data_IF_101338983274
#
_entry.id   IF_101338983274
#
_cell.length_a   1.000
_cell.length_b   1.000
_cell.length_c   1.000
_cell.angle_alpha   90.00
_cell.angle_beta   90.00
_cell.angle_gamma   90.00
#
_symmetry.space_group_name_H-M   'P 1'
#
loop_
_entity.id
_entity.type
_entity.pdbx_description
1 polymer ?
#
# COMPACT_ATOMS: atom_id res chain seq x y z
N UNK A 1 11.30 20.88 52.99
CA UNK A 1 11.85 20.29 52.13
C UNK A 1 10.70 19.39 51.20
N UNK A 2 9.74 21.01 50.33
CA UNK A 2 8.57 19.86 49.50
C UNK A 2 8.75 19.67 48.35
N UNK A 3 8.96 18.26 47.72
CA UNK A 3 8.37 18.03 46.72
C UNK A 3 7.72 18.71 45.59
N UNK A 4 7.56 19.81 44.79
CA UNK A 4 6.59 19.82 43.63
C UNK A 4 6.94 18.91 42.74
N UNK A 5 6.08 17.96 42.65
CA UNK A 5 5.93 17.18 41.53
C UNK A 5 5.53 17.85 40.28
N UNK A 6 6.49 18.03 39.47
CA UNK A 6 6.10 18.87 38.49
C UNK A 6 5.66 18.02 37.42
N UNK A 7 4.13 17.49 37.66
CA UNK A 7 3.23 16.99 36.86
C UNK A 7 3.30 17.89 35.89
N UNK A 8 3.61 18.48 34.75
CA UNK A 8 3.25 19.33 33.71
C UNK A 8 2.82 18.35 32.96
N UNK A 9 1.38 18.27 32.45
CA UNK A 9 0.64 17.55 31.64
C UNK A 9 1.67 17.49 30.60
N UNK A 10 2.17 16.21 30.40
CA UNK A 10 2.51 15.79 28.87
C UNK A 10 1.11 15.82 27.83
N UNK A 11 0.45 17.32 27.39
CA UNK A 11 -0.46 17.19 26.92
C UNK A 11 -0.28 16.31 25.82
N UNK A 12 -0.53 15.68 25.49
CA UNK A 12 -0.50 14.43 24.44
C UNK A 12 -1.05 15.09 23.76
N UNK A 13 -0.51 14.74 22.55
CA UNK A 13 -0.84 15.81 21.14
C UNK A 13 -1.76 14.70 20.81
N UNK A 14 -3.18 14.58 20.96
CA UNK A 14 -4.20 13.44 20.71
C UNK A 14 -3.76 13.35 19.23
N UNK A 15 -3.91 14.69 18.59
CA UNK A 15 -4.13 14.94 16.87
C UNK A 15 -2.71 14.43 16.23
N UNK A 16 -2.07 14.35 17.01
CA UNK A 16 -0.57 13.62 16.74
C UNK A 16 -0.39 12.02 16.10
N UNK A 17 -1.06 11.63 17.18
CA UNK A 17 -1.35 10.14 17.70
C UNK A 17 -2.40 9.58 16.51
N UNK A 18 -4.00 10.43 16.33
CA UNK A 18 -4.94 10.40 15.75
C UNK A 18 -4.78 10.46 13.98
N UNK A 19 -3.80 11.00 13.24
CA UNK A 19 -3.23 11.06 11.78
C UNK A 19 -2.93 10.01 11.60
N UNK A 20 -2.36 9.04 12.20
CA UNK A 20 -1.65 7.77 11.52
C UNK A 20 -2.68 6.94 11.73
N UNK A 21 -3.08 6.29 13.00
CA UNK A 21 -4.12 5.38 13.26
C UNK A 21 -5.37 5.21 11.76
N UNK A 22 -6.03 5.99 10.83
CA UNK A 22 -6.54 5.53 9.95
C UNK A 22 -5.77 5.12 9.11
N UNK A 23 -4.66 5.06 8.76
CA UNK A 23 -3.86 4.22 7.79
C UNK A 23 -3.32 3.03 8.16
N UNK A 24 -3.14 2.82 9.05
CA UNK A 24 -3.38 1.48 9.98
C UNK A 24 -4.10 0.41 9.73
N UNK A 25 -3.86 0.15 8.74
CA UNK A 25 -4.27 -1.16 7.82
C UNK A 25 -3.76 -2.32 8.83
N UNK A 26 -5.46 -2.53 9.54
CA UNK A 26 -5.64 -3.83 10.11
C UNK A 26 -5.50 -5.38 9.62
N UNK A 27 -4.53 -4.88 8.14
CA UNK A 27 -3.94 -6.34 7.61
C UNK A 27 -3.01 -6.44 8.32
N UNK A 28 -2.06 -5.57 8.77
CA UNK A 28 -0.72 -5.74 9.42
C UNK A 28 -0.88 -6.85 10.77
N UNK A 29 -0.32 -8.09 10.70
CA UNK A 29 -0.17 -9.20 11.47
C UNK A 29 -0.26 -8.99 12.52
N UNK A 30 1.03 -7.87 13.05
CA UNK A 30 1.38 -6.98 13.72
C UNK A 30 0.08 -6.68 14.94
N UNK A 31 -0.62 -5.50 14.06
CA UNK A 31 -1.75 -4.89 14.99
C UNK A 31 -2.79 -6.03 15.62
N UNK A 32 -3.05 -7.40 14.60
CA UNK A 32 -3.54 -7.84 15.13
C UNK A 32 -3.31 -8.94 16.37
N UNK A 33 -2.33 -9.08 16.45
CA UNK A 33 -1.54 -9.82 18.03
C UNK A 33 -1.51 -9.06 19.11
N UNK A 34 -1.43 -7.71 18.93
CA UNK A 34 -1.35 -6.96 20.00
C UNK A 34 -2.78 -6.70 20.16
N UNK A 35 -3.83 -6.20 19.31
CA UNK A 35 -5.86 -6.54 19.70
C UNK A 35 -5.84 -7.65 20.62
N UNK A 36 -5.32 -8.80 20.14
CA UNK A 36 -5.75 -10.16 20.35
C UNK A 36 -4.92 -10.29 21.98
N UNK A 37 -3.61 -9.95 22.40
CA UNK A 37 -3.32 -9.56 23.62
C UNK A 37 -4.00 -8.75 24.44
N UNK A 38 -4.56 -7.75 23.79
CA UNK A 38 -5.42 -6.33 24.31
C UNK A 38 -6.40 -7.63 24.94
N UNK A 39 -7.44 -8.46 23.77
CA UNK A 39 -8.81 -9.03 23.99
C UNK A 39 -8.62 -10.18 25.16
N UNK A 40 -7.28 -10.97 24.86
CA UNK A 40 -6.84 -11.72 26.01
C UNK A 40 -6.60 -10.85 27.72
N UNK A 41 -6.23 -9.72 28.02
CA UNK A 41 -6.31 -8.86 29.04
C UNK A 41 -7.16 -8.67 29.64
N UNK A 42 -8.81 -8.73 28.63
CA UNK A 42 -10.00 -8.20 28.89
C UNK A 42 -10.15 -6.35 28.99
N UNK A 43 -9.19 -6.23 28.50
CA UNK A 43 -8.81 -4.58 28.35
C UNK A 43 -10.09 -4.07 26.96
N UNK A 44 -10.54 -5.40 26.23
CA UNK A 44 -11.14 -5.08 25.15
C UNK A 44 -12.50 -6.08 24.83
N UNK A 45 -13.62 -5.69 24.85
CA UNK A 45 -14.67 -6.59 25.15
C UNK A 45 -15.01 -7.53 23.57
N UNK A 46 -15.65 -8.53 23.19
CA UNK A 46 -15.77 -8.69 21.64
C UNK A 46 -16.96 -8.05 21.09
N UNK A 47 -17.60 -7.23 22.32
CA UNK A 47 -18.63 -6.29 21.98
C UNK A 47 -18.11 -5.10 21.55
N UNK A 48 -17.21 -4.69 21.72
CA UNK A 48 -16.39 -3.78 21.12
C UNK A 48 -15.88 -3.80 20.24
N UNK A 49 -15.65 -5.10 20.04
CA UNK A 49 -14.59 -4.67 18.52
C UNK A 49 -16.24 -4.89 17.35
N UNK A 50 -16.83 -5.93 17.67
CA UNK A 50 -18.11 -5.80 16.45
C UNK A 50 -18.78 -4.24 16.59
N UNK A 51 -18.48 -3.80 17.18
CA UNK A 51 -19.12 -2.28 17.51
C UNK A 51 -18.50 -1.14 16.43
N UNK A 52 -16.77 -1.57 16.58
CA UNK A 52 -15.91 -0.92 15.92
C UNK A 52 -15.78 -1.14 14.32
N UNK A 53 -15.81 -2.51 14.00
CA UNK A 53 -15.97 -3.09 12.67
C UNK A 53 -17.33 -2.54 11.92
N UNK A 54 -18.18 -2.64 12.42
CA UNK A 54 -19.65 -1.64 12.24
C UNK A 54 -19.61 -0.18 11.94
N UNK A 55 -18.80 0.40 12.57
CA UNK A 55 -18.60 1.64 12.50
C UNK A 55 -17.55 1.74 11.26
N UNK A 56 -16.51 1.08 10.93
CA UNK A 56 -15.51 1.47 9.82
C UNK A 56 -16.18 1.24 9.02
N UNK A 57 -17.17 0.19 8.70
CA UNK A 57 -17.65 -0.16 7.68
C UNK A 57 -18.72 0.84 6.90
N UNK A 58 -19.70 1.87 7.81
CA UNK A 58 -20.57 2.24 7.49
C UNK A 58 -19.87 3.52 6.66
N UNK A 59 -18.93 3.81 6.89
CA UNK A 59 -18.80 5.50 6.16
C UNK A 59 -17.46 5.50 6.22
N UNK A 60 -16.92 5.56 5.25
CA UNK A 60 -15.50 6.06 4.40
C UNK A 60 -15.75 7.46 4.04
N UNK A 61 -15.38 8.63 5.35
CA UNK A 61 -16.22 9.78 5.44
C UNK A 61 -14.86 10.40 4.44
N UNK A 62 -13.94 9.90 4.62
CA UNK A 62 -12.78 10.35 3.65
C UNK A 62 -13.08 10.10 2.05
N UNK A 63 -13.72 9.31 1.61
CA UNK A 63 -14.35 9.48 0.18
C UNK A 63 -15.64 9.88 0.01
N UNK A 64 -15.92 10.19 1.28
CA UNK A 64 -17.34 11.34 0.69
C UNK A 64 -16.97 12.35 1.08
N UNK A 65 -16.17 13.10 1.58
CA UNK A 65 -15.50 13.97 1.53
C UNK A 65 -15.03 14.54 0.61
N UNK A 66 -13.96 13.63 -0.64
CA UNK A 66 -13.39 13.88 -1.34
C UNK A 66 -14.50 13.87 -2.50
N UNK A 67 -15.31 13.14 -2.70
CA UNK A 67 -16.62 13.20 -3.56
C UNK A 67 -17.39 14.76 -3.69
N UNK A 68 -17.59 14.60 -2.15
CA UNK A 68 -18.24 16.03 -1.74
C UNK A 68 -17.87 17.45 -2.77
N UNK A 69 -16.31 17.52 -2.11
CA UNK A 69 -15.59 18.41 -2.51
C UNK A 69 -15.75 18.77 -4.00
N UNK A 70 -15.13 17.97 -4.65
CA UNK A 70 -15.05 17.78 -6.09
C UNK A 70 -16.78 17.86 -6.93
N UNK A 71 -17.28 17.68 -6.48
CA UNK A 71 -18.96 17.90 -6.78
C UNK A 71 -19.11 19.06 -7.27
N UNK A 72 -19.27 19.83 -5.94
CA UNK A 72 -19.81 20.98 -5.61
C UNK A 72 -19.26 22.26 -6.04
N UNK A 73 -17.72 22.20 -5.77
CA UNK A 73 -16.98 22.88 -7.00
C UNK A 73 -17.46 22.50 -9.01
N UNK A 74 -17.64 21.35 -9.15
CA UNK A 74 -18.20 21.25 -10.43
C UNK A 74 -19.25 21.92 -10.74
N UNK A 75 -20.12 21.30 -9.84
CA UNK A 75 -21.78 22.08 -9.89
C UNK A 75 -21.90 23.78 -9.61
N UNK A 76 -21.10 24.07 -8.68
CA UNK A 76 -21.21 25.65 -8.72
C UNK A 76 -20.14 26.16 -9.88
N UNK A 77 -19.22 25.74 -10.24
CA UNK A 77 -18.96 26.30 -11.52
C UNK A 77 -19.67 26.19 -12.51
N UNK A 78 -20.64 25.70 -12.92
CA UNK A 78 -20.98 25.11 -14.09
C UNK A 78 -22.76 26.23 -14.12
N UNK A 79 -23.22 26.22 -12.90
CA UNK A 79 -24.28 26.82 -12.69
C UNK A 79 -24.80 28.51 -12.28
N UNK A 80 -23.50 28.66 -11.81
CA UNK A 80 -23.61 30.27 -11.32
C UNK A 80 -22.81 31.08 -11.50
N UNK A 81 -22.57 31.37 -13.07
CA UNK A 81 -21.88 32.12 -13.42
C UNK A 81 -21.07 32.13 -14.07
N UNK A 82 -20.32 31.67 -15.26
CA UNK A 82 -18.85 31.87 -15.14
C UNK A 82 -18.07 33.11 -15.46
N UNK A 83 -17.14 33.24 -13.93
CA UNK A 83 -16.20 33.83 -14.02
C UNK A 83 -15.60 33.99 -14.69
N UNK A 84 -14.60 34.54 -15.05
CA UNK A 84 -13.32 34.31 -15.96
C UNK A 84 -12.15 34.35 -15.11
N UNK A 85 -11.85 33.60 -14.36
CA UNK A 85 -11.12 33.04 -13.10
C UNK A 85 -10.02 32.12 -14.56
N UNK A 86 -8.63 32.44 -14.39
CA UNK A 86 -7.58 32.08 -15.48
C UNK A 86 -7.61 30.47 -14.70
N UNK A 87 -7.24 29.90 -15.18
CA UNK A 87 -7.03 28.22 -15.19
C UNK A 87 -6.31 28.07 -13.72
N UNK A 88 -5.44 29.05 -13.25
CA UNK A 88 -4.34 28.76 -12.05
C UNK A 88 -5.70 28.80 -10.88
N UNK A 89 -6.46 30.08 -10.89
CA UNK A 89 -7.09 30.23 -10.04
C UNK A 89 -8.12 29.44 -9.34
N UNK A 90 -8.93 28.60 -10.54
CA UNK A 90 -9.57 27.98 -10.53
C UNK A 90 -8.90 26.17 -10.05
N UNK A 91 -7.78 26.08 -10.37
CA UNK A 91 -6.57 25.10 -9.79
C UNK A 91 -6.66 24.90 -8.13
N UNK A 92 -6.43 26.66 -7.80
CA UNK A 92 -6.03 27.22 -6.42
C UNK A 92 -7.17 26.73 -5.27
N UNK A 93 -8.10 27.62 -6.03
CA UNK A 93 -9.73 27.38 -5.01
C UNK A 93 -10.04 25.71 -5.31
N UNK A 94 -10.21 24.90 -6.11
CA UNK A 94 -10.48 23.41 -6.16
C UNK A 94 -9.28 22.91 -4.61
N UNK A 95 -7.99 23.11 -5.02
CA UNK A 95 -7.10 22.47 -4.42
C UNK A 95 -7.43 22.86 -2.78
N UNK A 96 -7.81 24.19 -2.40
CA UNK A 96 -8.17 24.83 -1.12
C UNK A 96 -9.71 24.08 -0.48
N UNK A 97 -10.40 24.35 -1.28
CA UNK A 97 -11.39 23.39 -1.43
C UNK A 97 -11.53 21.77 -0.99
N UNK A 98 -10.70 21.36 -1.61
CA UNK A 98 -10.74 19.89 -1.18
C UNK A 98 -9.72 19.79 -0.02
N UNK A 99 -9.19 20.44 0.09
CA UNK A 99 -7.98 20.27 1.98
C UNK A 99 -9.02 20.58 2.47
N UNK A 100 -9.88 21.69 2.55
CA UNK A 100 -10.76 22.07 3.69
C UNK A 100 -11.88 21.23 4.13
N UNK A 101 -12.44 20.53 2.41
CA UNK A 101 -13.52 19.59 2.71
C UNK A 101 -12.92 17.92 3.45
N UNK A 102 -11.54 17.89 2.83
CA UNK A 102 -11.03 16.55 3.73
C UNK A 102 -10.79 16.94 5.64
N UNK A 103 -10.22 18.28 5.96
CA UNK A 103 -9.95 18.50 7.27
C UNK A 103 -11.63 18.23 7.82
N UNK A 104 -12.72 18.76 7.55
CA UNK A 104 -13.89 18.37 7.82
C UNK A 104 -14.24 17.27 8.11
N UNK A 105 -14.04 16.79 7.06
CA UNK A 105 -14.40 15.22 6.92
C UNK A 105 -13.90 14.49 7.86
N UNK A 106 -12.39 14.64 8.56
CA UNK A 106 -11.73 14.48 9.29
C UNK A 106 -12.17 14.52 10.85
N UNK A 107 -12.82 15.63 11.25
CA UNK A 107 -13.22 16.50 12.37
C UNK A 107 -14.74 15.79 12.77
N UNK A 108 -15.41 14.91 11.44
CA UNK A 108 -16.47 14.77 11.74
C UNK A 108 -16.28 12.97 11.71
N UNK A 109 -15.53 12.69 11.16
CA UNK A 109 -14.73 11.30 11.52
C UNK A 109 -14.13 11.10 13.14
N UNK A 110 -13.92 11.55 13.74
CA UNK A 110 -13.37 12.26 15.33
C UNK A 110 -14.59 12.38 15.99
N UNK A 111 -15.41 13.32 15.75
CA UNK A 111 -16.48 13.27 16.43
C UNK A 111 -17.69 12.53 16.61
N UNK A 112 -17.68 11.58 15.34
CA UNK A 112 -18.52 10.45 15.35
C UNK A 112 -17.92 8.90 16.02
N UNK A 113 -16.51 8.95 15.91
CA UNK A 113 -15.57 8.04 16.83
C UNK A 113 -15.88 8.26 18.24
N UNK A 114 -15.56 9.93 18.94
CA UNK A 114 -15.92 10.17 19.94
C UNK A 114 -17.49 9.49 20.55
N UNK A 115 -18.29 9.78 19.96
CA UNK A 115 -19.42 9.28 20.23
C UNK A 115 -19.77 8.20 20.86
N UNK A 116 -19.04 6.92 19.65
CA UNK A 116 -18.89 5.74 19.76
C UNK A 116 -18.29 5.03 20.91
N UNK A 117 -17.30 5.76 21.08
CA UNK A 117 -16.55 5.40 22.11
C UNK A 117 -17.52 5.73 24.00
N UNK A 118 -17.97 6.86 23.82
CA UNK A 118 -18.84 7.38 24.94
C UNK A 118 -20.01 6.38 24.86
N UNK A 119 -20.19 5.85 23.89
CA UNK A 119 -21.39 4.88 23.89
C UNK A 119 -20.82 3.30 24.28
N UNK A 120 -20.16 2.70 24.60
CA UNK A 120 -19.49 1.56 24.77
C UNK A 120 -19.75 1.42 26.44
N UNK A 121 -19.90 0.62 26.51
CA UNK A 121 -20.33 -0.02 28.38
C UNK A 121 -19.11 0.78 29.47
N UNK A 122 -18.05 0.39 28.83
CA UNK A 122 -16.95 0.68 29.78
C UNK A 122 -15.68 1.69 29.18
N UNK A 123 -16.29 3.05 28.78
CA UNK A 123 -15.34 3.80 27.94
C UNK A 123 -14.04 3.82 27.97
N UNK A 124 -14.13 3.79 29.76
CA UNK A 124 -12.15 4.37 30.84
C UNK A 124 -11.38 3.56 30.55
N UNK A 125 -11.69 2.32 30.32
CA UNK A 125 -11.10 0.62 30.01
C UNK A 125 -10.70 0.46 28.66
N UNK A 126 -11.65 0.75 27.27
CA UNK A 126 -11.69 0.81 26.04
C UNK A 126 -10.04 2.08 25.60
N UNK A 127 -10.55 3.44 26.38
CA UNK A 127 -9.55 4.44 26.35
C UNK A 127 -8.04 3.78 26.65
N UNK A 128 -7.80 3.25 27.93
CA UNK A 128 -6.87 2.79 28.72
C UNK A 128 -6.31 1.49 27.74
N UNK A 129 -6.94 0.99 26.92
CA UNK A 129 -6.60 -0.21 26.32
C UNK A 129 -6.01 0.30 24.39
N UNK A 130 -6.53 1.66 24.36
CA UNK A 130 -6.00 1.69 23.22
C UNK A 130 -4.77 2.67 23.29
N UNK A 131 -4.72 3.08 24.73
CA UNK A 131 -3.44 4.11 24.82
C UNK A 131 -2.15 3.34 24.89
N UNK A 132 -2.31 2.13 25.39
CA UNK A 132 -1.63 1.27 25.48
C UNK A 132 -1.32 0.20 23.96
N UNK A 133 -2.19 0.44 23.29
CA UNK A 133 -1.99 -0.45 21.85
C UNK A 133 -1.38 0.62 20.75
N UNK A 134 -1.36 2.12 21.38
CA UNK A 134 -1.23 2.98 20.34
C UNK A 134 0.51 3.11 20.74
N UNK A 135 0.49 3.30 21.96
CA UNK A 135 2.25 2.87 23.06
C UNK A 135 2.69 1.86 22.35
N UNK A 136 2.40 0.79 22.16
CA UNK A 136 3.03 -0.66 21.75
C UNK A 136 3.23 -0.07 20.01
N UNK A 137 3.02 -0.03 19.26
CA UNK A 137 2.66 0.53 18.13
C UNK A 137 3.68 0.93 17.34
N UNK A 138 3.58 2.61 18.17
CA UNK A 138 5.22 3.48 18.19
C UNK A 138 6.42 3.05 18.43
N UNK A 139 6.33 1.92 19.69
CA UNK A 139 7.68 1.71 19.92
C UNK A 139 8.08 0.41 19.17
N UNK A 140 7.32 -0.22 18.47
CA UNK A 140 7.86 -1.06 17.14
C UNK A 140 7.84 -0.38 15.85
N UNK A 141 6.73 0.63 15.79
CA UNK A 141 7.78 1.31 14.60
C UNK A 141 8.53 2.02 14.86
N UNK A 142 9.49 2.44 16.05
CA UNK A 142 10.77 2.73 16.08
C UNK A 142 11.51 1.66 16.20
N UNK A 143 11.49 0.72 16.60
CA UNK A 143 11.98 -0.86 16.63
C UNK A 143 12.50 -1.43 15.17
N UNK A 144 11.61 -1.16 14.56
CA UNK A 144 11.06 -1.67 12.73
C UNK A 144 12.22 -0.43 11.95
N UNK A 145 12.11 1.30 11.83
CA UNK A 145 12.86 2.03 11.89
C UNK A 145 14.01 1.77 12.18
N UNK A 146 14.78 1.30 13.79
CA UNK A 146 16.26 0.99 13.78
C UNK A 146 16.64 -0.03 13.38
N UNK A 147 15.66 -1.05 12.95
CA UNK A 147 15.86 -2.31 12.09
C UNK A 147 16.17 -2.14 10.61
N UNK A 148 15.44 -1.47 9.87
CA UNK A 148 15.88 -0.71 8.59
C UNK A 148 16.84 0.25 8.32
N UNK A 149 17.42 0.85 9.39
CA UNK A 149 18.52 1.72 9.92
C UNK A 149 19.96 1.01 9.44
N UNK A 150 19.83 -0.32 10.76
CA UNK A 150 20.82 -0.91 11.01
C UNK A 150 21.42 -2.10 9.63
N UNK A 151 20.35 -2.64 8.47
CA UNK A 151 20.52 -3.22 7.65
C UNK A 151 21.46 -2.68 6.66
N UNK A 152 21.67 -1.46 6.44
CA UNK A 152 21.95 -0.37 5.70
C UNK A 152 23.31 0.15 5.88
N UNK A 153 23.95 -0.38 7.08
CA UNK A 153 25.49 0.18 7.86
C UNK A 153 26.11 -1.54 7.84
N UNK A 154 25.99 -2.15 7.83
CA UNK A 154 26.72 -3.37 7.99
C UNK A 154 26.83 -3.91 6.93
N UNK A 155 27.06 -2.96 5.59
CA UNK A 155 28.05 -3.72 4.28
C UNK A 155 29.60 -3.76 4.58
N UNK A 156 30.04 -4.39 5.24
CA UNK A 156 31.47 -4.48 5.94
C UNK A 156 32.43 -4.07 5.21
N UNK A 157 33.36 -2.91 5.14
CA UNK A 157 34.33 -2.76 4.64
C UNK A 157 35.13 -3.52 5.09
N UNK A 158 35.59 -4.34 4.04
CA UNK A 158 36.82 -5.35 3.87
C UNK A 158 38.12 -4.10 3.74
N UNK A 159 38.43 -3.78 4.59
CA UNK A 159 39.91 -3.16 4.79
C UNK A 159 40.48 -3.87 4.50
N UNK A 160 40.85 -4.09 2.79
CA UNK A 160 42.36 -4.36 2.76
C UNK A 160 42.79 -3.52 1.60
N UNK A 161 43.47 -2.59 1.24
CA UNK A 161 44.34 -2.13 0.26
C UNK A 161 43.62 -1.00 -0.86
N UNK A 162 44.54 0.23 -0.03
CA UNK A 162 45.00 1.45 -0.62
C UNK A 162 45.13 0.93 -2.26
N UNK A 163 43.97 1.63 -2.79
CA UNK A 163 44.08 1.56 -4.43
C UNK A 163 43.31 3.31 -4.64
N UNK A 164 43.75 4.14 -5.53
CA UNK A 164 42.88 5.36 -5.96
C UNK A 164 42.13 6.03 -5.44
N UNK A 165 42.52 7.31 -5.48
CA UNK A 165 42.28 8.68 -6.11
C UNK A 165 41.81 8.35 -7.22
N UNK A 166 40.61 8.86 -8.07
CA UNK A 166 40.41 9.29 -9.02
C UNK A 166 38.65 9.26 -8.93
N UNK A 167 37.90 10.35 -9.93
CA UNK A 167 36.79 10.66 -10.07
C UNK A 167 35.59 10.40 -9.60
N UNK A 168 34.86 11.69 -9.37
CA UNK A 168 34.25 12.73 -10.49
C UNK A 168 33.66 11.97 -11.59
N UNK A 169 32.78 11.41 -11.52
CA UNK A 169 32.00 10.77 -12.77
C UNK A 169 30.80 9.74 -12.45
N UNK A 170 29.79 10.73 -12.57
CA UNK A 170 28.31 10.10 -12.90
C UNK A 170 28.06 10.36 -14.38
N UNK A 171 28.87 10.38 -15.21
CA UNK A 171 28.26 10.08 -16.60
C UNK A 171 29.38 8.43 -17.11
N UNK A 172 28.84 7.52 -17.83
CA UNK A 172 28.97 6.95 -18.83
C UNK A 172 28.97 5.73 -18.53
N UNK A 173 27.86 5.01 -19.78
CA UNK A 173 27.72 3.65 -19.99
C UNK A 173 28.23 2.62 -20.20
N UNK A 174 28.15 1.19 -20.57
CA UNK A 174 29.08 0.38 -21.03
C UNK A 174 29.55 -0.40 -20.14
N UNK A 175 28.63 -1.27 -19.27
CA UNK A 175 29.31 -2.84 -18.23
C UNK A 175 29.37 -3.97 -19.98
N UNK A 176 30.41 -3.85 -20.60
CA UNK A 176 31.45 -5.19 -20.88
C UNK A 176 32.06 -5.75 -19.92
N UNK A 177 31.14 -6.97 -19.75
CA UNK A 177 31.86 -8.26 -18.88
C UNK A 177 32.84 -8.75 -19.04
N UNK A 178 33.76 -8.47 -18.43
CA UNK A 178 35.31 -8.75 -18.58
C UNK A 178 34.94 -10.00 -17.75
N UNK A 179 35.55 -11.23 -18.16
CA UNK A 179 35.33 -12.53 -17.41
C UNK A 179 36.81 -13.15 -16.85
N UNK A 180 36.84 -13.41 -15.64
CA UNK A 180 38.02 -13.70 -15.22
C UNK A 180 38.23 -15.37 -15.86
N UNK A 181 39.66 -15.31 -16.45
CA UNK A 181 40.03 -16.51 -17.38
C UNK A 181 40.41 -17.60 -16.40
N UNK A 182 40.07 -18.64 -15.78
CA UNK A 182 40.63 -19.76 -15.28
C UNK A 182 41.07 -20.68 -16.96
N UNK A 183 42.49 -20.80 -16.58
CA UNK A 183 42.87 -21.78 -18.06
C UNK A 183 42.60 -23.10 -17.18
N UNK A 184 41.92 -23.99 -18.37
CA UNK A 184 42.01 -25.40 -18.64
C UNK A 184 41.55 -26.11 -20.08
N UNK A 185 42.78 -26.26 -20.45
CA UNK A 185 42.98 -27.44 -21.46
C UNK A 185 41.88 -27.02 -22.79
N UNK A 186 43.00 -27.07 -23.87
CA UNK A 186 41.97 -26.92 -25.25
C UNK A 186 42.11 -28.26 -25.51
N UNK A 187 40.78 -28.56 -25.85
CA UNK A 187 40.71 -29.59 -27.06
C UNK A 187 39.71 -28.99 -28.10
N UNK A 188 40.75 -29.06 -29.44
CA UNK A 188 39.72 -29.43 -30.97
C UNK A 188 38.53 -28.96 -31.18
N UNK A 189 38.71 -28.10 -31.64
CA UNK A 189 37.05 -26.94 -31.98
C UNK A 189 36.87 -28.41 -33.19
N UNK A 190 35.66 -28.55 -33.11
CA UNK A 190 34.60 -28.98 -34.66
C UNK A 190 34.10 -27.32 -34.74
N UNK A 191 34.18 -27.43 -36.12
CA UNK A 191 33.43 -26.47 -36.40
C UNK A 191 31.60 -26.45 -36.91
N UNK A 192 31.05 -25.66 -35.63
CA UNK A 192 29.52 -26.07 -35.66
C UNK A 192 28.90 -25.79 -34.28
N UNK A 193 29.40 -25.06 -33.36
CA UNK A 193 28.93 -25.42 -32.09
C UNK A 193 28.11 -23.22 -31.76
N UNK A 194 27.03 -23.12 -32.18
CA UNK A 194 25.93 -22.13 -31.91
C UNK A 194 26.63 -21.50 -30.68
N UNK A 195 27.00 -20.45 -30.13
CA UNK A 195 27.64 -19.57 -28.95
C UNK A 195 25.69 -19.50 -28.69
N UNK A 196 24.97 -19.58 -28.97
CA UNK A 196 23.99 -20.20 -27.97
C UNK A 196 23.75 -21.20 -27.34
N UNK A 197 24.01 -21.90 -27.51
CA UNK A 197 24.11 -23.72 -26.62
C UNK A 197 25.11 -23.60 -25.81
N UNK A 198 26.65 -22.54 -25.64
CA UNK A 198 27.09 -22.29 -25.03
C UNK A 198 26.73 -21.37 -23.78
N UNK A 199 26.03 -20.51 -24.36
CA UNK A 199 25.46 -19.42 -23.07
C UNK A 199 24.27 -20.45 -22.17
N UNK A 200 23.72 -20.80 -22.82
CA UNK A 200 22.46 -22.15 -22.13
C UNK A 200 23.05 -22.60 -21.14
N UNK A 201 23.90 -23.95 -22.02
CA UNK A 201 24.74 -24.61 -21.15
C UNK A 201 25.33 -24.34 -19.30
N UNK A 202 25.73 -22.90 -19.47
CA UNK A 202 26.35 -22.26 -18.64
C UNK A 202 25.35 -21.08 -17.47
N UNK A 203 24.53 -21.51 -17.17
CA UNK A 203 23.01 -20.70 -16.63
C UNK A 203 22.96 -21.91 -15.97
N UNK A 204 23.93 -21.73 -14.49
CA UNK A 204 23.19 -22.27 -13.31
C UNK A 204 22.02 -22.59 -12.81
N UNK A 205 21.50 -23.78 -12.40
CA UNK A 205 19.86 -24.11 -11.85
C UNK A 205 19.22 -22.62 -11.04
N UNK A 206 18.77 -21.64 -11.81
CA UNK A 206 18.18 -20.93 -11.71
C UNK A 206 17.41 -20.72 -9.97
N UNK A 207 18.11 -20.09 -8.98
CA UNK A 207 17.42 -20.04 -7.44
C UNK A 207 15.97 -19.19 -8.33
N UNK A 208 14.87 -19.79 -7.37
CA UNK A 208 13.44 -19.32 -7.84
C UNK A 208 13.60 -18.06 -7.92
N UNK A 209 13.36 -17.26 -8.79
CA UNK A 209 13.49 -15.45 -8.73
C UNK A 209 12.19 -15.20 -7.92
N UNK A 210 12.17 -14.11 -7.38
CA UNK A 210 10.76 -13.27 -6.31
C UNK A 210 9.68 -13.89 -7.06
N UNK A 211 9.92 -13.94 -8.54
CA UNK A 211 8.46 -13.54 -9.35
C UNK A 211 8.02 -15.27 -9.26
N UNK A 212 9.00 -15.91 -9.71
CA UNK A 212 8.25 -17.24 -9.04
C UNK A 212 7.86 -17.66 -8.12
N UNK A 213 8.31 -17.79 -6.72
CA UNK A 213 7.61 -17.67 -5.60
C UNK A 213 6.34 -17.05 -5.80
N UNK A 214 6.15 -16.14 -5.87
CA UNK A 214 4.77 -15.00 -6.20
C UNK A 214 3.66 -15.83 -7.17
N UNK A 215 4.38 -16.25 -8.15
CA UNK A 215 3.35 -17.59 -9.05
C UNK A 215 3.36 -18.96 -8.76
N UNK A 216 4.10 -19.26 -8.19
CA UNK A 216 4.03 -20.87 -7.52
C UNK A 216 3.24 -20.64 -5.77
N UNK A 217 3.15 -19.69 -5.22
CA UNK A 217 2.34 -19.31 -3.75
C UNK A 217 0.72 -19.22 -4.76
N UNK A 218 0.59 -18.20 -5.94
CA UNK A 218 -0.87 -18.23 -6.53
C UNK A 218 -1.75 -19.60 -7.06
N UNK A 219 -0.28 -20.63 -7.33
CA UNK A 219 -1.07 -22.18 -7.58
C UNK A 219 -1.29 -22.81 -6.65
N UNK A 220 -0.14 -22.68 -6.11
CA UNK A 220 -0.61 -23.38 -4.59
C UNK A 220 -1.70 -23.57 -3.83
N UNK A 221 -2.26 -22.41 -3.95
CA UNK A 221 -3.92 -21.86 -3.06
C UNK A 221 -5.30 -21.87 -4.40
N UNK A 222 -4.94 -22.00 -5.07
CA UNK A 222 -6.14 -22.56 -6.18
C UNK A 222 -6.31 -23.88 -5.57
N UNK A 223 -7.66 -23.29 -4.76
CA UNK A 223 -8.29 -25.07 -4.17
C UNK A 223 -9.31 -25.63 -5.00
N UNK A 224 -8.60 -26.88 -4.89
CA UNK A 224 -9.08 -27.71 -6.41
C UNK A 224 -10.49 -27.45 -6.45
N UNK A 225 -11.00 -27.36 -7.62
CA UNK A 225 -12.57 -27.51 -7.92
C UNK A 225 -12.72 -28.82 -8.18
N UNK A 226 -13.49 -29.24 -6.98
CA UNK A 226 -13.92 -30.15 -6.92
C UNK A 226 -15.47 -29.98 -7.03
N UNK A 227 -15.90 -30.06 -7.94
CA UNK A 227 -17.27 -30.03 -8.79
C UNK A 227 -18.17 -30.40 -8.21
N UNK A 228 -18.88 -29.66 -6.78
CA UNK A 228 -19.10 -29.94 -5.59
C UNK A 228 -20.65 -29.01 -6.48
N UNK A 229 -21.39 -29.30 -6.73
CA UNK A 229 -22.70 -28.39 -7.54
C UNK A 229 -23.66 -28.08 -6.55
N UNK A 230 -23.31 -28.37 -5.13
CA UNK A 230 -24.92 -28.59 -4.37
C UNK A 230 -24.66 -27.03 -3.12
N UNK A 231 -23.35 -26.77 -3.09
CA UNK A 231 -23.28 -25.55 -2.33
C UNK A 231 -24.13 -24.50 -2.91
N UNK A 232 -24.92 -24.11 -2.24
CA UNK A 232 -25.62 -22.21 -2.58
C UNK A 232 -24.33 -21.78 -2.44
N UNK A 233 -24.35 -21.21 -3.69
CA UNK A 233 -23.39 -19.95 -3.83
C UNK A 233 -23.35 -18.87 -2.68
N UNK A 234 -22.49 -18.66 -2.39
CA UNK A 234 -22.59 -17.27 -1.40
C UNK A 234 -22.66 -15.75 -1.83
N UNK A 235 -24.08 -15.30 -1.63
CA UNK A 235 -23.80 -14.02 -2.15
C UNK A 235 -22.02 -13.26 -2.82
N UNK A 236 -21.40 -13.11 -1.72
CA UNK A 236 -19.99 -13.01 -1.85
C UNK A 236 -19.22 -13.33 -2.91
N UNK A 237 -19.96 -14.08 -3.55
CA UNK A 237 -19.00 -15.08 -4.22
C UNK A 237 -19.82 -14.85 -5.68
N UNK A 238 -20.48 -14.97 -5.76
CA UNK A 238 -21.95 -13.68 -7.07
C UNK A 238 -21.44 -12.69 -7.30
N UNK A 239 -21.32 -12.20 -6.13
CA UNK A 239 -20.97 -10.58 -6.39
C UNK A 239 -19.70 -10.12 -7.00
N UNK A 240 -18.41 -10.88 -6.25
CA UNK A 240 -17.13 -11.29 -7.24
C UNK A 240 -17.33 -11.66 -8.43
N UNK A 241 -17.93 -13.31 -8.59
CA UNK A 241 -18.04 -13.03 -10.35
C UNK A 241 -18.38 -11.95 -11.06
N UNK A 242 -19.94 -11.34 -10.71
CA UNK A 242 -20.47 -10.45 -11.54
C UNK A 242 -19.65 -8.87 -11.98
N UNK A 243 -18.50 -8.55 -10.73
CA UNK A 243 -17.88 -7.61 -10.33
C UNK A 243 -16.25 -7.75 -11.96
N UNK A 244 -16.16 -9.46 -12.31
CA UNK A 244 -15.05 -9.73 -12.87
C UNK A 244 -15.93 -9.77 -14.45
N UNK A 245 -16.95 -9.75 -14.45
CA UNK A 245 -17.47 -10.16 -16.37
C UNK A 245 -17.53 -8.27 -16.24
N UNK A 246 -18.12 -7.81 -15.36
CA UNK A 246 -17.88 -6.26 -15.74
C UNK A 246 -16.72 -5.47 -15.88
N UNK A 247 -15.21 -6.22 -15.42
CA UNK A 247 -14.45 -5.97 -15.54
C UNK A 247 -13.95 -6.27 -17.13
N UNK A 248 -14.28 -7.51 -17.17
CA UNK A 248 -13.38 -7.99 -18.48
C UNK A 248 -14.81 -7.51 -19.72
N UNK A 249 -15.54 -7.06 -19.14
CA UNK A 249 -16.45 -5.83 -20.61
C UNK A 249 -15.81 -4.88 -20.72
N UNK A 250 -15.45 -3.70 -19.83
CA UNK A 250 -14.53 -2.47 -19.82
C UNK A 250 -13.22 -2.86 -20.46
N UNK A 251 -12.59 -4.14 -20.54
CA UNK A 251 -11.37 -4.46 -21.13
C UNK A 251 -11.70 -4.71 -22.27
N UNK A 252 -12.38 -5.51 -22.91
CA UNK A 252 -13.04 -5.52 -24.46
C UNK A 252 -13.70 -4.47 -25.33
N UNK A 253 -14.86 -3.82 -24.50
CA UNK A 253 -14.86 -2.30 -24.82
C UNK A 253 -13.55 -1.46 -25.44
N UNK A 254 -12.09 -1.42 -24.37
CA UNK A 254 -11.32 -0.48 -24.60
C UNK A 254 -10.28 -0.88 -25.19
N UNK A 255 -10.55 -2.55 -25.99
CA UNK A 255 -9.31 -3.36 -27.12
C UNK A 255 -10.44 -3.04 -28.62
N UNK A 256 -11.56 -2.94 -28.18
CA UNK A 256 -12.56 -2.71 -29.72
C UNK A 256 -12.32 -1.30 -30.14
N UNK A 257 -12.35 -0.30 -28.55
CA UNK A 257 -12.30 1.06 -29.32
C UNK A 257 -10.44 1.64 -30.38
N UNK A 258 -9.59 0.60 -29.47
CA UNK A 258 -8.34 0.75 -30.76
C UNK A 258 -8.38 -0.01 -31.99
N UNK A 259 -9.48 -0.98 -32.40
CA UNK A 259 -9.69 -1.56 -33.90
C UNK A 259 -10.45 -0.66 -34.09
N UNK A 260 -11.18 -0.29 -33.96
CA UNK A 260 -12.37 0.54 -34.54
C UNK A 260 -11.76 1.93 -35.33
N UNK A 261 -10.93 2.84 -34.47
CA UNK A 261 -10.29 3.82 -34.57
C UNK A 261 -9.19 3.75 -35.76
N UNK A 262 -8.56 2.22 -35.37
CA UNK A 262 -7.53 1.98 -36.61
C UNK A 262 -7.74 1.63 -38.08
N UNK A 263 -10.06 0.93 -38.29
CA UNK A 263 -10.56 0.64 -39.31
C UNK A 263 -11.01 2.11 -39.74
N UNK A 264 -11.24 3.37 -39.26
CA UNK A 264 -11.61 4.57 -39.51
C UNK A 264 -10.39 5.48 -40.21
N UNK A 265 -9.47 5.04 -39.66
CA UNK A 265 -7.80 5.62 -40.31
C UNK A 265 -7.71 5.05 -41.29
N UNK A 266 -8.21 3.81 -41.34
CA UNK A 266 -7.68 2.84 -43.09
C UNK A 266 -8.56 3.10 -43.99
N UNK A 267 -10.03 3.51 -43.56
CA UNK A 267 -11.03 4.11 -44.72
C UNK A 267 -10.57 5.47 -45.38
N UNK A 268 -10.01 6.23 -44.52
CA UNK A 268 -9.95 7.94 -44.87
C UNK A 268 -8.42 8.22 -45.86
N UNK A 269 -7.88 6.88 -45.68
CA UNK A 269 -6.54 6.89 -46.92
C UNK A 269 -7.01 6.05 -47.97
N UNK A 270 -7.91 5.28 -48.07
CA UNK A 270 -7.94 4.41 -49.42
C UNK A 270 -9.55 4.95 -50.39
#
# INVERSE_FOLDING_TARGET
MSNEINLEASSFDTSQVELDLGNIHIRDQATRDILRRQVEKGGITHSDIVTFQSFRNRWDYSRVGLIGGALITSVWGRFIRRPPLTAGRLFGLSSFAAFTGASIGTGLQIRALIQTVNSLEDPSRFKKALAEMSQELLARRQVALKQAQGTRLEVNPSQDGEHTKLADGWDTGNHQRARTQSASTVTESTPGHDRWSQLRAQKTPAQPTAWDNIRQSHERNKPDEQNNSDIPESDSQKERRKAQEEFDTLLERERSFGQDNARELKSRWS
#
